data_IF_689784459531
#
_entry.id   IF_689784459531
#
_cell.length_a   1.000
_cell.length_b   1.000
_cell.length_c   1.000
_cell.angle_alpha   90.00
_cell.angle_beta   90.00
_cell.angle_gamma   90.00
#
_symmetry.space_group_name_H-M   'P 1'
#
loop_
_entity.id
_entity.type
_entity.pdbx_description
1 polymer ?
#
# COMPACT_ATOMS: atom_id res chain seq x y z
N UNK A 1 -45.03 -27.16 -59.75
CA UNK A 1 -43.63 -28.01 -60.44
C UNK A 1 -43.61 -28.41 -59.30
N UNK A 2 -43.01 -29.98 -59.13
CA UNK A 2 -42.70 -31.10 -58.14
C UNK A 2 -41.70 -30.58 -56.77
N UNK A 3 -41.48 -30.86 -55.84
CA UNK A 3 -40.91 -31.86 -54.85
C UNK A 3 -41.75 -31.56 -53.35
N UNK A 4 -41.95 -32.33 -52.95
CA UNK A 4 -42.61 -34.12 -52.57
C UNK A 4 -41.13 -34.50 -51.58
N UNK A 5 -41.57 -34.78 -50.65
CA UNK A 5 -41.04 -35.88 -49.43
C UNK A 5 -40.41 -35.04 -48.22
N UNK A 6 -41.21 -35.74 -47.07
CA UNK A 6 -42.27 -36.45 -46.62
C UNK A 6 -42.30 -36.51 -45.34
N UNK A 7 -43.39 -36.79 -45.11
CA UNK A 7 -43.75 -36.96 -43.80
C UNK A 7 -44.23 -38.40 -43.58
N UNK A 8 -43.51 -38.85 -42.45
CA UNK A 8 -43.45 -39.95 -41.69
C UNK A 8 -42.30 -40.70 -40.87
N UNK A 9 -42.34 -39.68 -39.57
CA UNK A 9 -42.41 -40.95 -38.12
C UNK A 9 -42.73 -40.58 -36.79
N UNK A 10 -44.29 -40.66 -36.98
CA UNK A 10 -44.99 -40.63 -35.31
C UNK A 10 -44.23 -41.85 -35.25
N UNK A 11 -43.27 -41.65 -34.40
CA UNK A 11 -43.05 -42.60 -32.98
C UNK A 11 -44.60 -42.69 -31.94
N UNK A 12 -45.05 -43.55 -31.29
CA UNK A 12 -45.40 -43.79 -30.04
C UNK A 12 -45.05 -43.97 -29.59
N UNK A 13 -46.33 -43.83 -28.52
CA UNK A 13 -45.79 -43.73 -26.50
C UNK A 13 -45.67 -42.01 -26.48
N UNK A 14 -46.46 -41.69 -25.78
CA UNK A 14 -46.31 -40.21 -24.56
C UNK A 14 -45.51 -40.50 -23.03
N UNK A 15 -44.23 -40.92 -23.59
CA UNK A 15 -43.10 -40.90 -22.38
C UNK A 15 -42.98 -39.67 -23.06
N UNK A 16 -43.09 -38.29 -22.68
CA UNK A 16 -42.53 -36.87 -22.46
C UNK A 16 -40.66 -37.42 -22.10
N UNK A 17 -39.46 -37.06 -23.02
CA UNK A 17 -38.64 -37.54 -22.58
C UNK A 17 -37.74 -37.23 -21.34
N UNK A 18 -37.94 -37.70 -20.38
CA UNK A 18 -38.18 -37.21 -18.88
C UNK A 18 -36.78 -37.39 -18.72
N UNK A 19 -35.68 -38.08 -19.53
CA UNK A 19 -34.36 -37.58 -19.33
C UNK A 19 -33.73 -36.05 -20.31
N UNK A 20 -34.78 -35.96 -21.09
CA UNK A 20 -34.14 -34.94 -21.94
C UNK A 20 -35.04 -33.43 -21.08
N UNK A 21 -35.94 -33.70 -20.45
CA UNK A 21 -36.84 -32.96 -18.96
C UNK A 21 -35.56 -32.32 -18.14
N UNK A 22 -34.93 -33.48 -17.37
CA UNK A 22 -34.42 -33.79 -16.61
C UNK A 22 -33.12 -32.95 -17.10
N UNK A 23 -32.47 -33.19 -17.65
CA UNK A 23 -31.05 -32.72 -18.68
C UNK A 23 -31.00 -31.25 -18.57
N UNK A 24 -32.41 -30.69 -19.05
CA UNK A 24 -32.97 -29.09 -19.29
C UNK A 24 -32.74 -28.33 -17.52
N UNK A 25 -33.07 -29.08 -17.03
CA UNK A 25 -33.78 -28.64 -15.40
C UNK A 25 -31.56 -28.94 -15.19
N UNK A 26 -31.17 -29.71 -15.23
CA UNK A 26 -29.80 -29.92 -14.43
C UNK A 26 -29.12 -28.83 -15.36
N UNK A 27 -28.99 -28.46 -16.02
CA UNK A 27 -28.34 -27.56 -17.09
C UNK A 27 -28.79 -26.29 -16.89
N UNK A 28 -30.26 -25.91 -16.63
CA UNK A 28 -30.85 -24.78 -16.45
C UNK A 28 -30.09 -24.18 -14.69
N UNK A 29 -30.33 -25.59 -13.82
CA UNK A 29 -29.50 -25.49 -12.37
C UNK A 29 -28.03 -24.85 -12.44
N UNK A 30 -27.18 -25.62 -13.06
CA UNK A 30 -26.04 -25.44 -13.16
C UNK A 30 -25.52 -23.81 -14.28
N UNK A 31 -26.74 -23.46 -14.87
CA UNK A 31 -26.53 -22.00 -15.43
C UNK A 31 -26.80 -21.32 -14.17
N UNK A 32 -28.09 -21.41 -13.71
CA UNK A 32 -28.25 -20.45 -12.58
C UNK A 32 -27.31 -20.36 -10.99
N UNK A 33 -26.23 -21.68 -10.98
CA UNK A 33 -25.12 -21.63 -9.76
C UNK A 33 -24.75 -20.50 -10.90
N UNK A 34 -23.91 -21.11 -11.93
CA UNK A 34 -23.00 -20.17 -12.31
C UNK A 34 -23.16 -18.70 -12.34
N UNK A 35 -24.37 -18.28 -12.79
CA UNK A 35 -24.81 -16.32 -12.74
C UNK A 35 -24.55 -16.06 -11.40
N UNK A 36 -25.24 -17.02 -10.14
CA UNK A 36 -25.18 -16.37 -9.29
C UNK A 36 -24.21 -16.31 -8.49
N UNK A 37 -22.88 -17.36 -8.93
CA UNK A 37 -21.47 -17.13 -8.53
C UNK A 37 -20.57 -16.27 -9.09
N UNK A 38 -21.30 -15.93 -10.44
CA UNK A 38 -20.40 -15.19 -10.83
C UNK A 38 -21.19 -13.68 -10.66
N UNK A 39 -22.11 -13.61 -10.22
CA UNK A 39 -22.84 -12.39 -9.34
C UNK A 39 -22.32 -11.77 -8.21
N UNK A 40 -21.88 -12.83 -7.18
CA UNK A 40 -21.04 -13.07 -5.95
C UNK A 40 -19.92 -12.37 -5.96
N UNK A 41 -19.19 -12.70 -7.16
CA UNK A 41 -17.59 -12.81 -7.23
C UNK A 41 -17.58 -10.94 -7.90
N UNK A 42 -18.50 -10.57 -8.61
CA UNK A 42 -18.43 -9.12 -8.93
C UNK A 42 -18.99 -8.67 -8.24
N UNK A 43 -19.70 -8.64 -7.21
CA UNK A 43 -20.04 -7.89 -5.94
C UNK A 43 -18.98 -7.55 -5.01
N UNK A 44 -18.45 -9.14 -4.58
CA UNK A 44 -17.13 -9.12 -3.70
C UNK A 44 -16.40 -8.13 -4.40
N UNK A 45 -15.96 -7.88 -5.89
CA UNK A 45 -14.87 -7.55 -6.60
C UNK A 45 -15.36 -5.37 -6.50
N UNK A 46 -16.57 -5.54 -6.41
CA UNK A 46 -16.99 -4.10 -6.42
C UNK A 46 -16.43 -3.48 -4.39
N UNK A 47 -16.88 -4.52 -3.21
CA UNK A 47 -16.61 -4.07 -2.15
C UNK A 47 -15.04 -3.73 -2.39
N UNK A 48 -14.49 -4.98 -2.73
CA UNK A 48 -13.12 -4.93 -2.23
C UNK A 48 -12.28 -3.23 -3.11
N UNK A 49 -12.47 -3.46 -3.94
CA UNK A 49 -12.00 -1.71 -4.95
C UNK A 49 -12.75 -0.72 -4.36
N UNK A 50 -13.97 -0.79 -3.63
CA UNK A 50 -14.59 0.41 -2.93
C UNK A 50 -13.99 0.44 -2.00
N UNK A 51 -13.77 -0.69 -1.26
CA UNK A 51 -12.89 -0.13 0.33
C UNK A 51 -12.19 0.30 0.52
N UNK A 52 -10.76 -0.48 -0.82
CA UNK A 52 -9.37 0.25 -0.85
C UNK A 52 -9.64 1.58 -1.23
N UNK A 53 -10.51 1.78 -2.03
CA UNK A 53 -10.30 3.12 -2.73
C UNK A 53 -10.61 4.13 -1.44
N UNK A 54 -12.25 4.01 -0.58
CA UNK A 54 -12.40 4.75 0.15
C UNK A 54 -11.39 5.03 1.40
N UNK A 55 -11.19 3.57 2.22
CA UNK A 55 -10.29 4.14 2.85
C UNK A 55 -8.86 4.51 2.60
N UNK A 56 -7.94 4.57 1.95
CA UNK A 56 -7.13 4.73 1.51
C UNK A 56 -6.74 6.12 0.55
N UNK A 57 -8.14 6.51 -0.16
CA UNK A 57 -8.51 7.75 -0.29
C UNK A 57 -8.31 9.06 0.77
N UNK A 58 -9.03 8.30 1.93
CA UNK A 58 -9.54 9.27 3.10
C UNK A 58 -8.36 9.49 4.11
N UNK A 59 -7.68 8.01 4.34
CA UNK A 59 -6.11 7.65 4.57
C UNK A 59 -5.01 8.69 3.92
N UNK A 60 -5.11 8.93 2.81
CA UNK A 60 -4.15 9.90 1.74
C UNK A 60 -4.76 12.06 2.40
N UNK A 61 -5.89 11.62 2.57
CA UNK A 61 -6.02 13.40 3.18
C UNK A 61 -5.78 13.55 4.20
N UNK A 62 -6.23 12.67 5.23
CA UNK A 62 -5.84 12.76 6.53
C UNK A 62 -4.44 12.78 6.81
N UNK A 63 -3.44 12.31 5.86
CA UNK A 63 -2.03 12.31 6.37
C UNK A 63 -1.51 13.77 6.01
N UNK A 64 -2.20 14.69 4.70
CA UNK A 64 -1.87 15.34 4.25
C UNK A 64 -2.39 16.60 5.71
N UNK A 65 -3.62 16.57 5.84
CA UNK A 65 -4.04 17.44 6.85
C UNK A 65 -3.46 16.86 8.14
N UNK A 66 -3.16 16.15 8.66
CA UNK A 66 -1.94 16.16 9.77
C UNK A 66 -0.54 17.05 9.91
N UNK A 67 -0.28 16.19 8.60
CA UNK A 67 1.17 17.19 8.55
C UNK A 67 1.11 18.56 7.81
N UNK A 68 0.04 19.02 7.40
CA UNK A 68 0.11 20.32 6.69
C UNK A 68 -0.69 21.55 6.90
N UNK A 69 -1.38 21.10 8.23
CA UNK A 69 -2.50 22.13 8.79
C UNK A 69 -1.92 22.99 9.96
N UNK A 70 -2.02 24.08 9.96
CA UNK A 70 -1.57 24.94 10.65
C UNK A 70 -2.50 25.46 12.03
N UNK A 71 -2.05 25.51 13.21
CA UNK A 71 -3.08 25.02 14.09
C UNK A 71 -2.19 26.22 15.15
N UNK A 72 -3.11 26.88 15.73
CA UNK A 72 -3.05 28.08 17.01
C UNK A 72 -3.19 29.30 16.45
N UNK A 73 -2.42 30.22 17.11
CA UNK A 73 -2.48 31.62 16.64
C UNK A 73 -1.83 32.08 15.21
N UNK A 74 -2.20 33.02 14.42
CA UNK A 74 -1.38 33.48 13.15
C UNK A 74 -0.18 34.07 13.07
N UNK A 75 0.05 34.54 14.39
CA UNK A 75 1.34 35.27 14.75
C UNK A 75 2.46 33.75 15.36
N UNK A 76 1.95 32.91 15.54
CA UNK A 76 2.40 31.71 16.17
C UNK A 76 2.26 30.30 15.63
N UNK A 77 2.30 30.09 14.23
CA UNK A 77 1.32 28.61 14.21
C UNK A 77 2.12 27.76 14.03
N UNK A 78 1.79 26.59 15.17
CA UNK A 78 2.04 25.29 15.31
C UNK A 78 1.56 24.06 14.12
N UNK A 79 2.67 23.23 13.92
CA UNK A 79 2.08 22.15 13.06
C UNK A 79 2.54 21.01 14.23
N UNK A 80 1.52 19.78 13.36
CA UNK A 80 1.92 18.45 14.27
C UNK A 80 2.73 17.78 13.86
N UNK A 81 4.41 17.46 14.64
CA UNK A 81 5.39 16.65 13.85
C UNK A 81 5.42 15.42 14.90
N UNK A 82 4.83 14.44 14.95
CA UNK A 82 5.33 13.24 15.72
C UNK A 82 4.80 12.00 14.98
N UNK A 83 5.62 12.05 13.44
CA UNK A 83 5.64 10.77 12.99
C UNK A 83 5.86 9.50 13.43
N UNK A 84 6.46 9.15 15.04
CA UNK A 84 6.87 7.62 15.32
C UNK A 84 5.29 7.69 15.96
N UNK A 85 5.08 8.92 16.67
CA UNK A 85 3.61 8.42 17.20
C UNK A 85 2.25 8.21 16.43
N UNK A 86 2.17 8.54 15.07
CA UNK A 86 1.38 8.44 14.27
C UNK A 86 1.88 6.66 13.98
N UNK A 87 2.48 6.32 13.57
CA UNK A 87 2.89 4.85 12.92
C UNK A 87 2.49 4.63 14.46
N UNK A 88 2.96 4.35 15.64
CA UNK A 88 2.72 3.50 16.62
C UNK A 88 0.81 3.17 17.12
N UNK A 89 0.14 4.59 16.72
CA UNK A 89 -0.97 4.74 16.90
C UNK A 89 -1.43 4.08 15.55
N UNK A 90 -1.07 4.10 14.27
CA UNK A 90 -1.72 3.14 12.99
C UNK A 90 -1.44 1.80 13.36
N UNK A 91 0.00 1.38 13.71
CA UNK A 91 0.32 0.19 13.45
C UNK A 91 -0.11 -0.51 15.08
N UNK A 92 -0.69 0.01 16.22
CA UNK A 92 -1.77 -0.56 17.14
C UNK A 92 -3.26 -0.85 16.63
N UNK A 93 -4.17 -0.10 15.63
CA UNK A 93 -5.09 -0.12 14.72
C UNK A 93 -4.85 -1.41 14.26
N UNK A 94 -4.08 -1.44 13.39
CA UNK A 94 -3.73 -2.72 12.46
C UNK A 94 -3.16 -3.45 13.42
N UNK A 95 -2.74 -3.88 13.88
CA UNK A 95 -2.65 -5.32 15.22
C UNK A 95 -3.84 -5.52 15.68
N UNK A 96 -4.54 -4.64 16.44
CA UNK A 96 -5.65 -4.79 16.56
C UNK A 96 -6.71 -5.39 16.10
N UNK A 97 -6.91 -5.16 14.74
CA UNK A 97 -8.35 -5.75 13.29
C UNK A 97 -7.37 -6.75 13.02
N UNK A 98 -5.87 -7.03 12.67
CA UNK A 98 -5.05 -7.99 12.38
C UNK A 98 -5.54 -9.38 13.00
N UNK A 99 -5.16 -8.99 14.52
CA UNK A 99 -5.76 -10.32 15.62
C UNK A 99 -7.47 -10.53 15.51
N UNK A 100 -8.34 -9.34 15.30
CA UNK A 100 -9.36 -9.98 15.61
C UNK A 100 -9.87 -10.82 14.39
N UNK A 101 -9.17 -10.18 12.80
CA UNK A 101 -9.20 -10.92 11.47
C UNK A 101 -8.96 -12.16 12.50
N UNK A 102 -7.86 -12.60 12.67
CA UNK A 102 -7.09 -13.90 12.54
C UNK A 102 -8.21 -14.92 13.79
N UNK A 103 -8.74 -14.26 15.00
CA UNK A 103 -9.49 -15.02 15.61
C UNK A 103 -11.03 -15.33 15.21
N UNK A 104 -11.43 -14.35 14.67
CA UNK A 104 -12.62 -14.75 14.03
C UNK A 104 -12.41 -15.93 12.20
N UNK A 105 -11.46 -15.78 11.92
CA UNK A 105 -11.40 -16.82 10.67
C UNK A 105 -10.40 -17.92 10.68
N UNK A 106 -9.88 -18.26 11.83
CA UNK A 106 -9.52 -19.31 12.77
C UNK A 106 -10.37 -20.47 12.73
N UNK A 107 -10.64 -21.08 11.54
CA UNK A 107 -11.33 -22.55 12.20
C UNK A 107 -11.00 -23.48 12.41
N UNK A 108 -9.59 -23.84 12.42
CA UNK A 108 -8.87 -25.35 12.80
C UNK A 108 -7.90 -25.08 13.50
N UNK A 109 -7.70 -25.96 14.33
CA UNK A 109 -6.46 -25.91 15.43
C UNK A 109 -4.90 -26.10 14.42
N UNK A 110 -5.06 -26.58 13.32
CA UNK A 110 -3.99 -26.47 12.57
C UNK A 110 -3.36 -25.20 11.63
N UNK A 111 -4.34 -24.66 11.93
CA UNK A 111 -3.91 -22.78 11.69
C UNK A 111 -2.96 -22.32 12.12
N UNK A 112 -1.59 -22.23 11.22
CA UNK A 112 -0.16 -21.77 12.07
C UNK A 112 -0.49 -20.74 12.96
N UNK A 113 0.66 -20.42 13.97
CA UNK A 113 0.41 -19.37 14.98
C UNK A 113 0.49 -17.76 14.41
N UNK A 114 0.42 -17.36 14.94
CA UNK A 114 1.25 -15.58 14.16
C UNK A 114 2.17 -15.43 14.11
N UNK A 115 3.23 -16.69 14.93
CA UNK A 115 4.40 -16.46 14.74
C UNK A 115 4.77 -18.13 14.99
N UNK A 116 4.86 -18.84 13.26
CA UNK A 116 5.13 -20.51 13.08
C UNK A 116 6.43 -20.35 13.85
N UNK A 117 7.55 -20.12 14.22
CA UNK A 117 8.87 -20.35 14.43
C UNK A 117 9.66 -19.09 15.05
N UNK A 118 10.94 -19.10 15.51
CA UNK A 118 11.53 -18.47 16.30
C UNK A 118 12.30 -18.02 14.98
N UNK A 119 12.57 -18.89 13.89
CA UNK A 119 13.28 -17.90 12.84
C UNK A 119 12.98 -17.30 11.82
N UNK A 120 11.12 -17.02 12.06
CA UNK A 120 10.74 -15.52 11.72
C UNK A 120 10.87 -14.54 12.27
N UNK A 121 11.46 -14.88 13.30
CA UNK A 121 11.22 -13.55 14.23
C UNK A 121 12.76 -12.24 13.58
N UNK A 122 13.48 -12.81 13.72
CA UNK A 122 14.78 -11.93 12.88
C UNK A 122 14.25 -11.59 11.99
N UNK A 123 14.03 -12.14 10.39
CA UNK A 123 13.42 -11.38 9.35
C UNK A 123 12.04 -10.64 9.73
N UNK A 124 11.01 -10.91 10.67
CA UNK A 124 10.25 -10.04 11.27
C UNK A 124 10.31 -8.49 11.73
N UNK A 125 11.36 -8.50 12.71
CA UNK A 125 12.10 -7.59 13.39
C UNK A 125 13.03 -6.84 12.43
N UNK A 126 13.38 -6.92 11.46
CA UNK A 126 14.20 -5.89 10.23
C UNK A 126 12.85 -5.17 9.90
N UNK A 127 12.14 -6.43 9.33
CA UNK A 127 10.87 -5.05 8.17
C UNK A 127 9.79 -4.11 9.47
N UNK A 128 10.04 -4.92 10.53
CA UNK A 128 9.82 -4.10 12.10
C UNK A 128 10.79 -2.35 11.78
N UNK A 129 11.82 -2.70 12.00
CA UNK A 129 13.18 -1.89 12.37
C UNK A 129 12.98 -1.22 11.00
N UNK A 130 13.33 -1.75 10.08
CA UNK A 130 13.05 -0.78 8.83
C UNK A 130 11.92 0.25 8.01
N UNK A 131 10.63 -0.50 8.08
CA UNK A 131 9.18 0.14 8.24
C UNK A 131 8.92 1.19 9.08
N UNK A 132 9.73 1.29 10.50
CA UNK A 132 9.27 1.91 11.39
C UNK A 132 9.75 3.30 11.20
N UNK A 133 11.62 2.82 10.41
CA UNK A 133 12.71 4.15 10.08
C UNK A 133 11.87 5.26 8.98
N UNK A 134 11.97 4.15 8.09
CA UNK A 134 11.03 4.78 6.92
C UNK A 134 10.26 5.92 6.86
N UNK A 135 9.57 5.88 8.13
CA UNK A 135 8.53 7.28 8.27
C UNK A 135 8.91 8.46 8.55
N UNK A 136 9.95 8.71 9.70
CA UNK A 136 10.69 9.76 10.15
C UNK A 136 11.38 10.53 9.09
N UNK A 137 12.06 9.53 8.16
CA UNK A 137 13.07 10.16 7.22
C UNK A 137 11.82 10.51 5.67
N UNK A 138 10.58 9.94 5.71
CA UNK A 138 9.23 10.23 5.26
C UNK A 138 8.79 11.59 5.44
N UNK A 139 8.48 11.97 6.98
CA UNK A 139 8.25 12.96 7.29
C UNK A 139 8.99 14.24 7.53
N UNK A 140 10.29 13.99 8.03
CA UNK A 140 11.37 15.13 7.43
C UNK A 140 11.47 15.71 5.81
N UNK A 141 11.24 14.60 5.41
CA UNK A 141 11.68 15.09 3.72
C UNK A 141 10.23 16.31 3.81
N UNK A 142 8.59 16.00 4.22
CA UNK A 142 8.11 16.81 3.88
C UNK A 142 8.61 18.52 4.80
N UNK A 143 9.29 18.81 5.10
CA UNK A 143 9.98 19.89 5.77
C UNK A 143 10.69 20.84 4.88
N UNK A 144 11.40 19.97 3.43
CA UNK A 144 11.64 20.31 2.43
C UNK A 144 11.30 20.60 0.80
N UNK A 145 9.60 19.16 0.82
CA UNK A 145 9.19 19.01 -0.11
C UNK A 145 7.72 19.20 0.59
N UNK A 146 6.94 19.90 -0.97
CA UNK A 146 5.36 19.71 -0.56
C UNK A 146 5.24 18.36 -0.91
N UNK A 147 3.96 17.93 0.00
CA UNK A 147 3.12 16.80 -0.52
C UNK A 147 2.61 16.14 -1.77
N UNK A 148 2.76 17.22 -2.76
CA UNK A 148 2.12 16.79 -4.09
C UNK A 148 3.60 16.15 -4.49
N UNK A 149 4.86 16.87 -4.36
CA UNK A 149 6.37 16.30 -4.61
C UNK A 149 6.40 15.11 -3.93
N UNK A 150 5.96 14.48 -2.62
CA UNK A 150 6.33 13.44 -1.66
C UNK A 150 5.48 12.43 -2.17
N UNK A 151 3.69 12.71 -2.95
CA UNK A 151 3.45 11.35 -3.38
C UNK A 151 4.06 11.05 -4.81
N UNK A 152 4.43 12.42 -5.52
CA UNK A 152 5.09 12.09 -6.55
C UNK A 152 5.87 10.66 -6.70
N UNK A 153 7.28 10.95 -5.92
CA UNK A 153 8.23 10.64 -5.50
C UNK A 153 8.10 9.29 -4.76
N UNK A 154 7.04 8.74 -3.59
CA UNK A 154 6.65 7.98 -3.23
C UNK A 154 6.08 6.81 -4.82
N UNK A 155 5.48 7.33 -5.57
CA UNK A 155 5.42 6.51 -6.84
C UNK A 155 6.82 6.18 -7.46
N UNK A 156 7.47 6.63 -7.30
CA UNK A 156 8.76 5.88 -7.91
C UNK A 156 9.64 5.16 -6.81
N UNK A 157 8.85 4.25 -6.55
CA UNK A 157 9.86 3.29 -5.62
C UNK A 157 10.63 2.73 -6.26
N UNK A 158 10.03 2.25 -7.23
CA UNK A 158 10.64 1.27 -8.15
C UNK A 158 12.22 1.66 -8.69
N UNK A 159 12.35 3.30 -8.64
CA UNK A 159 13.53 3.98 -8.87
C UNK A 159 14.63 2.87 -7.85
N UNK A 160 14.72 3.69 -6.53
CA UNK A 160 15.73 3.53 -5.73
C UNK A 160 15.86 1.92 -5.29
N UNK A 161 14.93 1.06 -5.39
CA UNK A 161 14.98 -0.41 -5.14
C UNK A 161 15.84 -1.39 -6.58
N UNK A 162 15.60 -0.54 -7.89
CA UNK A 162 16.00 -1.00 -8.64
C UNK A 162 17.42 -0.46 -9.04
N UNK A 163 17.84 0.86 -8.78
CA UNK A 163 18.89 1.10 -8.28
C UNK A 163 20.26 0.28 -6.96
N UNK A 164 19.47 0.42 -6.23
CA UNK A 164 20.50 -0.85 -5.41
C UNK A 164 19.94 -2.30 -5.56
N UNK A 165 19.51 -2.64 -6.26
CA UNK A 165 19.48 -3.94 -6.79
C UNK A 165 20.62 -4.06 -8.18
N UNK A 166 20.30 -2.86 -8.94
CA UNK A 166 21.82 -3.22 -10.23
C UNK A 166 22.80 -3.29 -9.17
N UNK A 167 23.44 -2.12 -8.54
CA UNK A 167 24.26 -1.91 -7.61
C UNK A 167 25.38 -2.71 -6.72
N UNK A 168 24.59 -2.93 -5.65
CA UNK A 168 24.56 -4.04 -4.65
C UNK A 168 24.26 -5.72 -5.21
N UNK A 169 23.43 -5.51 -5.67
CA UNK A 169 22.99 -7.55 -5.61
C UNK A 169 23.46 -7.69 -7.36
N UNK A 170 23.95 -6.70 -8.16
CA UNK A 170 24.44 -7.03 -9.79
C UNK A 170 23.21 -7.78 -10.24
N UNK A 171 22.17 -7.42 -9.79
CA UNK A 171 21.13 -8.12 -10.97
C UNK A 171 20.76 -7.18 -12.06
N UNK A 172 20.51 -8.14 -13.29
CA UNK A 172 20.14 -7.52 -14.70
C UNK A 172 18.35 -7.49 -14.59
N UNK A 173 17.93 -6.58 -14.94
CA UNK A 173 16.56 -5.99 -15.16
C UNK A 173 16.45 -6.02 -17.01
N UNK A 174 14.78 -6.82 -17.33
CA UNK A 174 14.85 -6.25 -18.81
C UNK A 174 14.78 -4.82 -18.76
N UNK A 175 14.70 -4.65 -20.27
CA UNK A 175 15.13 -3.39 -20.93
C UNK A 175 14.23 -2.62 -20.63
N UNK A 176 12.66 -2.56 -20.53
CA UNK A 176 11.74 -1.94 -19.93
C UNK A 176 11.69 -1.40 -19.20
N UNK A 177 12.07 -1.98 -18.10
CA UNK A 177 12.49 -1.40 -16.60
C UNK A 177 12.98 -0.12 -16.83
N UNK A 178 14.16 -0.18 -17.18
CA UNK A 178 14.97 1.64 -17.64
C UNK A 178 14.30 2.48 -18.27
N UNK A 179 13.51 1.86 -19.21
CA UNK A 179 12.69 2.81 -20.08
C UNK A 179 12.04 3.35 -18.99
N UNK A 180 10.85 2.59 -18.48
CA UNK A 180 9.99 3.09 -17.53
C UNK A 180 10.72 4.18 -15.59
N UNK A 181 11.90 3.32 -15.67
CA UNK A 181 12.77 4.10 -14.54
C UNK A 181 12.92 5.87 -15.62
N UNK A 182 13.58 5.86 -16.48
CA UNK A 182 13.75 7.07 -17.42
C UNK A 182 12.47 7.78 -17.28
N UNK A 183 11.58 7.29 -17.99
CA UNK A 183 9.90 8.29 -18.00
C UNK A 183 9.99 8.59 -16.52
N UNK A 184 9.60 7.68 -15.24
CA UNK A 184 9.60 8.56 -14.33
C UNK A 184 10.41 9.58 -13.84
N UNK A 185 11.55 9.27 -13.77
CA UNK A 185 12.40 10.19 -13.75
C UNK A 185 12.63 11.59 -14.34
N UNK A 186 12.33 11.49 -15.71
CA UNK A 186 12.07 12.77 -16.13
C UNK A 186 10.33 13.57 -15.94
N UNK A 187 10.08 12.92 -15.48
CA UNK A 187 8.49 13.12 -14.89
C UNK A 187 8.54 13.80 -13.57
N UNK A 188 9.50 13.59 -12.83
CA UNK A 188 9.83 13.87 -11.65
C UNK A 188 10.60 15.32 -11.80
N UNK A 189 11.95 15.04 -12.52
CA UNK A 189 12.75 16.50 -12.55
C UNK A 189 11.64 17.25 -13.39
N UNK A 190 11.02 17.62 -14.24
CA UNK A 190 9.95 18.59 -15.29
C UNK A 190 9.19 18.73 -13.80
N UNK A 191 8.18 17.64 -12.89
CA UNK A 191 7.38 18.96 -11.93
C UNK A 191 8.35 19.37 -10.66
N UNK A 192 9.44 18.68 -10.24
CA UNK A 192 10.12 19.44 -9.82
C UNK A 192 10.66 21.07 -10.04
N UNK A 193 11.18 20.81 -10.93
CA UNK A 193 11.99 22.06 -11.79
C UNK A 193 10.87 23.16 -12.36
N UNK A 194 9.22 22.82 -12.81
CA UNK A 194 8.25 23.82 -12.41
C UNK A 194 7.43 23.96 -11.64
N UNK A 195 8.16 23.76 -10.08
CA UNK A 195 7.43 23.91 -9.17
C UNK A 195 7.75 25.60 -8.73
N UNK A 196 6.67 26.29 -8.88
CA UNK A 196 6.75 27.62 -8.64
C UNK A 196 7.57 28.06 -7.29
N UNK A 197 8.61 28.82 -7.22
CA UNK A 197 9.28 29.09 -6.14
C UNK A 197 8.43 30.00 -5.30
N UNK A 198 7.24 29.98 -4.93
CA UNK A 198 6.26 31.49 -4.10
C UNK A 198 7.24 31.18 -2.76
N UNK A 199 7.79 32.23 -2.41
CA UNK A 199 8.62 32.96 -1.82
C UNK A 199 10.00 32.22 -1.00
N UNK A 200 10.77 32.69 -1.88
CA UNK A 200 12.30 32.65 -0.88
C UNK A 200 12.00 33.75 0.08
N UNK A 201 12.11 32.91 1.40
CA UNK A 201 11.89 33.40 2.41
C UNK A 201 13.35 33.23 3.06
N UNK A 202 13.92 34.16 2.76
CA UNK A 202 15.62 34.63 3.05
C UNK A 202 15.80 33.97 4.62
N UNK A 203 16.39 32.38 4.66
CA UNK A 203 16.41 32.67 5.91
C UNK A 203 15.97 30.61 6.17
N UNK A 204 16.08 29.85 5.28
CA UNK A 204 15.42 28.38 5.06
C UNK A 204 16.68 27.77 3.97
N UNK A 205 17.39 27.44 4.96
CA UNK A 205 18.62 26.78 3.88
C UNK A 205 18.09 25.14 3.54
N UNK A 206 16.87 24.76 3.51
CA UNK A 206 16.32 23.36 2.97
C UNK A 206 16.30 23.00 2.04
N UNK A 207 17.70 23.21 1.27
CA UNK A 207 17.90 22.61 -0.35
C UNK A 207 16.78 21.03 -0.74
N UNK A 208 15.68 21.97 -1.23
CA UNK A 208 15.06 20.54 -2.25
C UNK A 208 15.59 19.08 -2.59
N UNK A 209 16.96 19.16 -2.94
CA UNK A 209 18.01 18.30 -2.65
C UNK A 209 18.15 17.59 -1.54
N UNK A 210 18.36 18.01 -0.16
CA UNK A 210 18.27 17.07 1.10
C UNK A 210 16.94 16.53 1.08
N UNK A 211 16.01 17.47 0.88
CA UNK A 211 14.37 16.66 0.70
C UNK A 211 14.21 15.53 0.01
N UNK A 212 15.01 15.42 -1.25
CA UNK A 212 14.76 14.41 -2.15
C UNK A 212 15.62 13.10 -1.64
N UNK A 213 16.95 13.15 -1.33
CA UNK A 213 17.73 12.56 -0.25
C UNK A 213 16.77 11.97 0.70
N UNK A 214 15.95 12.89 1.66
CA UNK A 214 15.21 12.03 2.48
C UNK A 214 14.35 10.86 2.47
N UNK A 215 13.90 11.23 1.39
CA UNK A 215 13.09 10.44 0.83
C UNK A 215 13.32 9.77 -0.04
N UNK A 216 14.34 9.57 -0.77
CA UNK A 216 15.16 8.60 -1.33
C UNK A 216 15.52 7.53 -0.15
N UNK A 217 16.06 7.92 1.39
CA UNK A 217 16.53 7.10 2.24
C UNK A 217 14.85 6.46 2.42
N UNK A 218 14.08 7.05 2.90
CA UNK A 218 12.78 6.20 3.09
C UNK A 218 11.90 5.26 2.01
N UNK A 219 12.39 5.41 1.01
CA UNK A 219 12.35 4.76 -0.29
C UNK A 219 13.10 3.17 -0.59
N UNK A 220 14.30 3.50 0.32
CA UNK A 220 15.05 2.49 0.50
C UNK A 220 15.05 1.57 1.48
N UNK A 221 13.98 2.32 2.92
CA UNK A 221 13.94 1.22 3.75
C UNK A 221 12.30 1.05 3.53
N UNK A 222 11.50 1.17 2.62
CA UNK A 222 10.36 0.76 2.17
C UNK A 222 10.45 -0.51 1.19
N UNK A 223 11.48 -0.15 0.17
CA UNK A 223 12.27 -1.54 -0.34
C UNK A 223 12.63 -2.26 0.32
N UNK A 224 13.10 -1.93 1.00
CA UNK A 224 13.92 -3.49 2.20
C UNK A 224 13.07 -4.16 2.74
N UNK A 225 12.34 -3.47 3.09
CA UNK A 225 10.92 -3.96 3.98
C UNK A 225 9.70 -4.80 2.99
N UNK A 226 9.73 -4.29 1.62
CA UNK A 226 8.79 -5.00 1.12
C UNK A 226 9.59 -6.12 0.50
N UNK A 227 11.30 -6.37 0.50
CA UNK A 227 11.63 -7.36 -0.18
C UNK A 227 12.04 -8.54 0.97
N UNK A 228 12.13 -8.13 2.41
CA UNK A 228 11.92 -8.97 3.30
C UNK A 228 10.58 -9.73 3.62
N UNK A 229 9.72 -9.25 3.46
CA UNK A 229 8.10 -9.96 3.68
C UNK A 229 8.13 -10.55 2.21
N UNK A 230 8.86 -10.22 1.16
CA UNK A 230 8.40 -11.21 0.06
C UNK A 230 9.35 -12.49 0.57
N UNK A 231 10.64 -12.22 1.07
CA UNK A 231 11.54 -13.52 1.51
C UNK A 231 10.53 -14.43 2.37
N UNK A 232 9.80 -13.55 3.66
CA UNK A 232 9.21 -14.10 4.25
C UNK A 232 7.93 -15.01 4.12
N UNK A 233 7.39 -14.74 3.00
CA UNK A 233 5.89 -15.10 2.65
C UNK A 233 6.79 -16.38 1.55
N UNK A 234 7.88 -16.28 1.21
CA UNK A 234 8.16 -17.69 0.23
C UNK A 234 9.13 -18.72 0.68
N UNK A 235 10.01 -18.24 2.47
CA UNK A 235 10.38 -19.16 3.10
C UNK A 235 9.88 -19.97 3.49
N UNK A 236 8.45 -19.55 4.38
CA UNK A 236 7.40 -19.75 5.53
C UNK A 236 6.32 -20.46 5.12
N UNK A 237 5.87 -21.07 4.08
CA UNK A 237 4.37 -21.43 3.38
C UNK A 237 4.48 -22.77 4.97
N UNK A 238 3.09 -22.59 5.02
CA UNK A 238 2.04 -22.06 4.63
C UNK A 238 1.52 -20.99 5.09
N UNK A 239 2.70 -19.99 5.61
CA UNK A 239 2.26 -18.54 6.27
C UNK A 239 1.47 -17.74 5.25
N UNK A 240 0.35 -16.97 6.05
CA UNK A 240 -0.88 -16.22 5.33
C UNK A 240 -0.09 -14.99 5.37
N UNK A 241 -0.88 -14.44 4.55
CA UNK A 241 -0.63 -12.31 4.61
C UNK A 241 -1.12 -11.91 5.73
N UNK A 242 -2.49 -12.54 6.46
CA UNK A 242 -3.15 -11.82 7.39
C UNK A 242 -2.42 -12.04 9.16
N UNK A 243 -1.79 -13.49 9.36
CA UNK A 243 -0.99 -13.75 9.52
C UNK A 243 0.41 -12.80 9.53
N UNK A 244 0.80 -12.08 8.61
CA UNK A 244 2.04 -11.27 8.69
C UNK A 244 1.80 -10.04 9.06
N UNK A 245 0.69 -9.86 8.92
CA UNK A 245 -0.31 -8.14 8.79
C UNK A 245 -0.16 -8.34 10.58
N UNK A 246 -0.35 -9.27 11.21
CA UNK A 246 -0.37 -9.11 12.85
C UNK A 246 0.42 -8.98 13.47
N UNK A 247 1.50 -10.06 12.90
CA UNK A 247 2.98 -10.55 13.81
C UNK A 247 3.86 -8.98 13.28
N UNK A 248 3.61 -8.69 12.23
CA UNK A 248 4.63 -7.11 12.06
C UNK A 248 4.20 -5.96 12.46
N UNK A 249 2.67 -5.90 12.35
CA UNK A 249 1.96 -4.54 13.29
C UNK A 249 2.18 -5.02 14.87
N UNK A 250 1.99 -6.06 15.22
CA UNK A 250 2.43 -6.05 16.72
C UNK A 250 3.94 -6.16 17.31
N UNK A 251 4.59 -6.68 16.23
CA UNK A 251 6.33 -6.56 16.03
C UNK A 251 6.60 -4.65 16.35
N UNK A 252 6.14 -3.83 15.53
CA UNK A 252 6.29 -2.75 15.48
C UNK A 252 5.21 -1.71 16.01
N UNK A 253 4.27 -2.18 16.49
CA UNK A 253 3.71 -1.58 17.85
C UNK A 253 4.83 -1.60 18.74
N UNK A 254 5.02 -2.61 19.19
CA UNK A 254 6.07 -2.93 20.96
C UNK A 254 7.16 -1.61 20.61
N UNK A 255 7.97 -2.19 19.13
CA UNK A 255 9.20 -1.46 19.00
C UNK A 255 9.45 0.24 19.09
N UNK A 256 7.76 0.42 18.50
CA UNK A 256 7.60 2.29 18.35
C UNK A 256 7.23 2.61 19.92
N UNK A 257 6.45 1.75 20.26
CA UNK A 257 6.29 2.22 21.99
C UNK A 257 7.17 2.12 23.14
N UNK A 258 8.00 0.77 22.85
CA UNK A 258 9.21 1.17 23.71
C UNK A 258 10.21 2.49 23.12
N UNK A 259 9.97 2.47 21.74
CA UNK A 259 11.28 3.80 21.40
C UNK A 259 10.50 4.94 21.91
N UNK A 260 9.48 5.58 21.74
CA UNK A 260 8.57 6.64 22.57
C UNK A 260 8.37 6.84 23.89
N UNK A 261 8.57 5.60 24.88
CA UNK A 261 8.66 5.25 26.38
C UNK A 261 10.41 5.79 26.30
N UNK A 262 11.31 4.95 25.82
CA UNK A 262 13.00 5.27 26.37
C UNK A 262 13.30 6.19 25.56
N UNK A 263 13.15 6.72 24.50
CA UNK A 263 14.00 8.07 23.71
C UNK A 263 13.82 9.30 24.34
N UNK A 264 13.07 9.39 25.32
CA UNK A 264 13.45 10.98 26.52
C UNK A 264 14.69 10.51 27.64
N UNK A 265 14.61 9.16 27.59
CA UNK A 265 15.57 9.02 28.72
C UNK A 265 17.15 8.67 27.58
N UNK A 266 17.33 8.22 26.68
CA UNK A 266 18.31 8.16 25.55
C UNK A 266 18.67 9.50 25.34
N UNK A 267 18.03 10.81 25.52
CA UNK A 267 18.53 11.99 25.08
C UNK A 267 19.16 12.49 25.88
N UNK A 268 18.86 11.90 27.57
CA UNK A 268 19.78 12.48 28.46
C UNK A 268 21.65 12.16 28.58
N UNK A 269 21.63 10.99 27.77
CA UNK A 269 22.53 10.09 27.83
C UNK A 269 23.60 10.57 26.42
N UNK A 270 24.69 10.92 26.78
CA UNK A 270 25.83 11.30 25.80
C UNK A 270 26.05 10.67 24.02
N UNK A 271 25.25 9.39 24.47
CA UNK A 271 24.94 8.48 23.16
C UNK A 271 23.33 9.65 22.14
N UNK A 272 22.75 9.67 23.42
CA UNK A 272 21.67 10.92 22.51
C UNK A 272 22.48 12.33 22.03
N UNK A 273 22.72 12.49 22.46
CA UNK A 273 23.56 13.54 22.46
C UNK A 273 24.55 13.54 20.78
N UNK A 274 25.16 12.43 20.94
CA UNK A 274 25.98 11.85 19.89
C UNK A 274 24.95 11.65 18.55
N UNK A 275 24.02 11.38 18.89
CA UNK A 275 22.82 10.60 17.68
C UNK A 275 21.73 12.51 17.37
N UNK A 276 22.26 13.76 17.93
CA UNK A 276 21.51 14.80 17.52
C UNK A 276 19.75 14.50 18.57
N UNK A 277 19.47 13.87 19.32
CA UNK A 277 18.41 14.09 20.06
C UNK A 277 18.25 14.83 21.19
N UNK A 278 17.18 15.75 20.97
CA UNK A 278 17.04 16.73 22.18
C UNK A 278 16.41 16.45 23.44
N UNK A 279 16.91 16.47 24.90
CA UNK A 279 16.52 16.25 25.86
C UNK A 279 15.32 17.21 26.31
N UNK A 280 15.60 18.58 25.51
CA UNK A 280 14.50 19.41 25.65
C UNK A 280 12.92 19.78 26.04
N UNK A 281 12.61 18.41 25.14
CA UNK A 281 11.38 18.76 25.09
C UNK A 281 10.75 17.39 25.41
N UNK A 282 10.81 16.67 26.91
CA UNK A 282 9.82 15.47 26.86
C UNK A 282 9.97 14.27 26.17
N UNK A 283 10.49 14.53 24.62
CA UNK A 283 10.77 13.30 23.80
C UNK A 283 9.05 13.66 22.77
N UNK A 284 8.78 12.85 21.90
CA UNK A 284 8.07 12.67 21.47
C UNK A 284 6.82 12.53 21.67
N UNK A 285 6.28 11.70 22.45
CA UNK A 285 5.32 11.05 23.40
C UNK A 285 4.88 11.95 24.15
N UNK A 286 5.30 12.73 24.76
CA UNK A 286 4.69 14.34 25.77
C UNK A 286 4.32 14.51 24.71
N UNK A 287 4.98 15.55 23.73
CA UNK A 287 4.65 16.70 22.79
C UNK A 287 3.92 16.25 22.26
N UNK A 288 3.51 15.32 21.83
CA UNK A 288 1.78 14.61 21.00
C UNK A 288 0.65 14.77 21.64
N UNK A 289 0.92 14.48 22.78
CA UNK A 289 0.05 14.08 23.89
C UNK A 289 -0.78 15.63 24.03
N UNK A 290 0.34 16.54 24.44
CA UNK A 290 -0.03 17.85 24.66
C UNK A 290 -0.62 18.47 23.95
N UNK A 291 0.19 17.96 22.42
CA UNK A 291 -0.93 18.77 21.07
C UNK A 291 -1.93 18.24 21.26
N UNK A 292 -2.19 17.03 21.06
CA UNK A 292 -3.75 16.41 20.79
C UNK A 292 -4.63 17.70 22.00
N UNK A 293 -4.22 17.36 23.56
CA UNK A 293 -5.09 18.23 24.34
C UNK A 293 -5.07 19.42 24.09
N UNK A 294 -4.38 20.34 23.72
CA UNK A 294 -4.42 21.63 23.10
C UNK A 294 -5.65 21.41 22.03
N UNK A 295 -4.69 20.97 20.95
CA UNK A 295 -5.76 20.74 19.69
C UNK A 295 -6.57 19.48 19.38
N UNK A 296 -7.97 19.37 20.07
CA UNK A 296 -8.49 17.69 19.94
C UNK A 296 -8.79 17.08 18.72
N UNK A 297 -8.93 17.94 17.52
CA UNK A 297 -9.02 18.07 16.05
C UNK A 297 -8.17 17.05 15.59
N UNK A 298 -6.72 16.97 16.13
CA UNK A 298 -5.28 16.12 15.00
C UNK A 298 -5.86 14.54 15.69
N UNK A 299 -6.65 14.87 16.83
CA UNK A 299 -6.63 13.35 17.62
C UNK A 299 -7.79 12.60 16.97
N UNK A 300 -8.81 13.49 16.56
CA UNK A 300 -9.62 12.99 15.56
C UNK A 300 -8.98 12.66 14.22
N UNK A 301 -8.32 13.41 13.90
CA UNK A 301 -7.38 13.37 12.21
C UNK A 301 -6.56 11.75 12.33
N UNK A 302 -5.62 11.69 13.40
CA UNK A 302 -5.05 10.77 13.41
C UNK A 302 -5.75 9.27 14.09
N UNK A 303 -6.84 9.23 14.80
CA UNK A 303 -8.10 7.95 14.97
C UNK A 303 -8.20 7.71 13.90
N UNK A 304 -9.20 8.26 13.19
CA UNK A 304 -9.65 8.08 11.21
C UNK A 304 -8.70 7.46 10.78
N UNK A 305 -6.95 8.43 10.66
CA UNK A 305 -6.02 8.11 10.09
C UNK A 305 -5.74 6.46 10.12
N UNK A 306 -5.47 6.17 11.62
CA UNK A 306 -5.06 5.12 11.83
C UNK A 306 -5.97 4.04 11.28
N UNK A 307 -7.50 4.19 11.38
CA UNK A 307 -8.47 3.19 11.68
C UNK A 307 -9.24 3.25 9.85
N UNK A 308 -8.66 3.89 9.07
CA UNK A 308 -8.50 3.81 7.59
C UNK A 308 -7.33 3.01 7.32
N UNK A 309 -6.28 3.23 7.48
CA UNK A 309 -5.09 2.40 7.69
C UNK A 309 -5.15 1.03 7.75
N UNK A 310 -5.77 0.75 8.74
CA UNK A 310 -6.11 -0.63 9.30
C UNK A 310 -6.88 -1.15 8.29
N UNK A 311 -7.82 -1.20 8.01
CA UNK A 311 -9.18 -0.81 7.26
C UNK A 311 -8.82 -1.62 5.97
N UNK A 312 -7.84 -0.29 4.74
CA UNK A 312 -7.22 -0.76 3.97
C UNK A 312 -6.57 -1.60 3.91
N UNK A 313 -5.71 -1.69 4.88
CA UNK A 313 -4.81 -3.43 5.04
C UNK A 313 -5.62 -4.47 4.90
N UNK A 314 -6.62 -4.65 5.86
CA UNK A 314 -7.76 -5.67 5.76
C UNK A 314 -8.13 -5.80 3.95
N UNK A 315 -8.68 -4.96 3.46
CA UNK A 315 -9.83 -4.99 2.40
C UNK A 315 -8.17 -5.42 1.00
N UNK A 316 -6.96 -4.93 1.60
CA UNK A 316 -5.56 -5.77 0.61
C UNK A 316 -5.59 -7.01 0.82
N UNK A 317 -5.35 -7.19 1.86
CA UNK A 317 -5.04 -8.97 2.35
C UNK A 317 -6.48 -9.59 1.39
N UNK A 318 -7.47 -9.19 1.87
CA UNK A 318 -8.87 -9.58 1.20
C UNK A 318 -8.97 -10.05 -0.48
N UNK A 319 -8.46 -8.91 -0.94
CA UNK A 319 -7.85 -8.90 -1.94
C UNK A 319 -7.44 -9.59 -2.61
N UNK A 320 -6.26 -9.64 -2.03
CA UNK A 320 -4.91 -10.63 -2.28
C UNK A 320 -5.49 -12.31 -2.10
N UNK A 321 -6.40 -12.59 -1.25
CA UNK A 321 -6.30 -14.04 -1.54
C UNK A 321 -7.73 -14.18 -2.26
N UNK A 322 -8.54 -13.47 -2.35
CA UNK A 322 -9.95 -13.89 -3.35
C UNK A 322 -9.27 -13.38 -4.71
N UNK A 323 -8.99 -12.36 -5.22
CA UNK A 323 -8.78 -12.45 -6.57
C UNK A 323 -7.00 -12.38 -7.01
N UNK A 324 -6.06 -12.31 -5.77
CA UNK A 324 -5.05 -12.16 -6.60
C UNK A 324 -4.44 -11.15 -6.89
N UNK A 325 -2.88 -10.83 -6.90
CA UNK A 325 -2.01 -10.11 -6.59
C UNK A 325 -1.84 -8.82 -7.96
N UNK A 326 -2.00 -9.84 -9.20
CA UNK A 326 -2.58 -9.26 -10.35
C UNK A 326 -3.69 -8.27 -10.24
N UNK A 327 -5.02 -8.05 -9.64
CA UNK A 327 -5.86 -7.25 -9.73
C UNK A 327 -5.10 -6.06 -8.73
N UNK A 328 -4.70 -6.51 -7.34
CA UNK A 328 -4.15 -6.09 -6.53
C UNK A 328 -3.50 -4.85 -6.81
N UNK A 329 -2.50 -4.98 -7.89
CA UNK A 329 -1.48 -4.14 -8.31
C UNK A 329 -1.95 -3.24 -9.07
N UNK A 330 -2.90 -3.81 -10.20
CA UNK A 330 -3.87 -2.59 -10.60
C UNK A 330 -4.61 -1.54 -9.55
N UNK A 331 -5.48 -2.29 -8.62
CA UNK A 331 -6.07 -1.11 -7.90
C UNK A 331 -5.05 -0.77 -7.23
N UNK A 332 -4.09 -0.65 -6.67
CA UNK A 332 -3.18 0.45 -5.85
C UNK A 332 -2.32 1.22 -6.42
N UNK A 333 -2.43 1.06 -8.11
CA UNK A 333 -2.08 1.96 -9.29
C UNK A 333 -2.54 2.97 -8.84
N UNK A 334 -3.83 2.90 -9.94
CA UNK A 334 -5.40 3.66 -10.12
C UNK A 334 -5.64 4.18 -8.68
N UNK A 335 -5.42 4.08 -7.97
CA UNK A 335 -6.09 4.55 -6.00
C UNK A 335 -4.64 5.29 -6.27
N UNK A 336 -3.28 5.35 -6.76
CA UNK A 336 -2.57 6.21 -5.85
C UNK A 336 -2.44 7.26 -6.76
N UNK A 337 -3.11 6.81 -8.28
CA UNK A 337 -3.36 8.20 -9.07
C UNK A 337 -4.49 9.67 -9.06
N UNK A 338 -5.52 8.26 -8.20
CA UNK A 338 -7.04 9.10 -7.77
C UNK A 338 -6.49 10.09 -6.15
N UNK A 339 -5.67 9.03 -4.87
CA UNK A 339 -4.72 10.18 -3.96
C UNK A 339 -4.14 11.57 -4.53
N UNK A 340 -3.71 11.34 -5.55
CA UNK A 340 -2.66 12.46 -6.01
C UNK A 340 -3.85 13.74 -6.58
N UNK A 341 -4.66 13.02 -7.77
CA UNK A 341 -5.73 14.25 -8.02
C UNK A 341 -6.66 14.88 -6.83
N UNK A 342 -7.05 14.22 -5.92
CA UNK A 342 -7.37 14.36 -4.45
C UNK A 342 -6.87 15.67 -4.07
N UNK A 343 -5.77 15.27 -3.96
CA UNK A 343 -5.09 16.59 -2.93
C UNK A 343 -4.64 17.25 -3.74
N UNK A 344 -4.83 17.31 -5.11
CA UNK A 344 -4.69 18.78 -5.80
C UNK A 344 -5.64 19.51 -5.80
N UNK A 345 -6.84 18.67 -5.82
CA UNK A 345 -8.59 19.65 -6.23
C UNK A 345 -8.71 19.68 -4.03
N UNK A 346 -8.42 18.90 -3.50
CA UNK A 346 -9.09 18.79 -2.31
C UNK A 346 -8.22 20.40 -1.35
N UNK A 347 -7.00 20.67 -1.59
CA UNK A 347 -5.49 20.97 -0.90
C UNK A 347 -5.97 22.49 -1.70
N UNK A 348 -6.31 22.63 -2.88
CA UNK A 348 -6.43 24.20 -3.81
C UNK A 348 -5.31 24.10 -4.91
N UNK A 349 -4.29 22.87 -4.79
CA UNK A 349 -3.09 23.39 -5.02
C UNK A 349 -3.09 23.56 -6.91
N UNK A 350 -2.51 24.74 -7.26
CA UNK A 350 -2.62 25.15 -8.62
C UNK A 350 -1.16 24.52 -9.39
N UNK A 351 -1.34 23.50 -10.14
CA UNK A 351 -0.26 23.15 -10.93
C UNK A 351 -0.05 24.05 -12.32
N UNK A 352 1.11 24.25 -12.15
CA UNK A 352 1.51 24.79 -14.11
C UNK A 352 0.84 23.91 -15.31
N UNK A 353 0.78 23.69 -16.26
CA UNK A 353 0.58 22.93 -17.49
C UNK A 353 1.84 21.81 -17.89
N UNK A 354 3.07 22.62 -17.03
CA UNK A 354 4.33 21.85 -17.22
C UNK A 354 4.40 20.91 -16.06
N UNK A 355 4.07 21.19 -15.14
CA UNK A 355 3.62 20.55 -13.70
C UNK A 355 2.42 18.91 -14.21
N UNK A 356 1.73 19.01 -14.73
CA UNK A 356 0.49 18.26 -15.66
C UNK A 356 1.40 17.41 -16.60
N UNK A 357 2.26 17.79 -16.91
CA UNK A 357 3.31 17.00 -18.24
C UNK A 357 3.85 16.01 -17.25
N UNK A 358 4.62 16.62 -16.43
CA UNK A 358 5.00 15.81 -15.11
C UNK A 358 4.45 14.45 -14.17
N UNK A 359 3.58 15.03 -13.72
CA UNK A 359 2.75 13.87 -13.57
C UNK A 359 1.92 13.20 -13.78
N UNK A 360 1.91 13.17 -15.65
CA UNK A 360 1.54 12.60 -16.89
C UNK A 360 2.59 11.66 -17.15
N UNK A 361 3.74 12.11 -17.05
CA UNK A 361 5.02 11.00 -17.28
C UNK A 361 5.58 10.27 -16.21
N UNK A 362 5.11 10.45 -14.45
CA UNK A 362 5.74 9.82 -13.29
C UNK A 362 4.28 8.60 -13.46
N UNK A 363 2.87 9.12 -13.52
CA UNK A 363 1.84 8.09 -13.57
C UNK A 363 1.74 7.22 -14.59
N UNK A 364 1.99 7.74 -15.75
CA UNK A 364 2.35 6.88 -17.30
C UNK A 364 3.06 5.88 -16.68
N UNK A 365 4.21 6.04 -16.49
CA UNK A 365 5.46 5.22 -16.23
C UNK A 365 5.20 3.97 -15.48
N UNK A 366 4.41 4.85 -14.00
CA UNK A 366 3.99 3.59 -13.31
C UNK A 366 2.78 2.60 -13.92
N UNK A 367 2.08 2.88 -14.45
CA UNK A 367 1.00 1.92 -15.08
C UNK A 367 1.72 1.35 -16.13
N UNK A 368 2.37 1.78 -17.06
CA UNK A 368 3.19 0.78 -17.71
C UNK A 368 3.72 -0.10 -17.43
N UNK A 369 4.61 0.43 -15.95
CA UNK A 369 5.26 -0.87 -15.17
C UNK A 369 4.21 -1.81 -14.89
N UNK A 370 3.22 -1.45 -14.45
CA UNK A 370 2.28 -2.12 -13.72
C UNK A 370 1.56 -3.14 -15.05
N UNK A 371 1.30 -2.49 -15.58
CA UNK A 371 0.83 -3.80 -16.63
C UNK A 371 1.64 -4.36 -17.89
N UNK A 372 3.16 -4.45 -17.38
CA UNK A 372 4.16 -4.76 -18.02
C UNK A 372 4.69 -6.48 -16.97
N UNK A 373 4.80 -5.35 -15.66
CA UNK A 373 4.73 -6.64 -14.46
C UNK A 373 3.63 -7.38 -14.35
N UNK A 374 2.48 -7.18 -14.61
CA UNK A 374 1.73 -8.19 -14.70
C UNK A 374 1.38 -8.98 -16.24
N UNK A 375 2.05 -8.94 -16.91
CA UNK A 375 2.15 -9.35 -18.41
C UNK A 375 3.15 -10.35 -17.80
N UNK A 376 4.40 -10.30 -17.42
CA UNK A 376 5.55 -11.01 -16.66
C UNK A 376 4.92 -12.10 -15.65
N UNK A 377 3.89 -11.76 -14.67
CA UNK A 377 3.70 -12.48 -14.20
C UNK A 377 3.08 -13.64 -14.73
N UNK A 378 1.84 -13.41 -15.43
CA UNK A 378 1.03 -14.39 -16.10
C UNK A 378 1.68 -15.05 -16.86
N UNK A 379 2.77 -14.69 -17.62
CA UNK A 379 3.35 -15.82 -18.23
C UNK A 379 4.44 -16.65 -17.73
N UNK A 380 4.92 -16.12 -16.38
CA UNK A 380 5.56 -17.12 -15.50
C UNK A 380 4.50 -18.09 -14.77
N UNK A 381 3.61 -17.99 -14.31
CA UNK A 381 2.15 -18.60 -14.48
C UNK A 381 1.82 -19.58 -15.12
N UNK A 382 1.97 -19.36 -16.78
CA UNK A 382 1.81 -19.73 -17.24
C UNK A 382 2.68 -21.45 -17.66
N UNK A 383 3.73 -20.49 -17.36
CA UNK A 383 5.16 -21.67 -17.90
C UNK A 383 4.96 -23.12 -17.03
N UNK A 384 4.69 -22.69 -15.81
CA UNK A 384 4.60 -23.32 -14.13
C UNK A 384 3.50 -24.22 -14.58
N UNK A 385 2.21 -23.79 -15.45
CA UNK A 385 1.36 -24.64 -15.57
C UNK A 385 1.74 -25.87 -16.37
N UNK A 386 2.20 -25.48 -17.88
CA UNK A 386 2.89 -26.11 -18.59
C UNK A 386 3.87 -27.45 -18.01
N UNK A 387 5.31 -26.98 -17.07
CA UNK A 387 5.89 -27.53 -16.36
C UNK A 387 5.00 -28.92 -15.38
N UNK A 388 4.43 -28.30 -14.90
CA UNK A 388 3.15 -29.60 -13.98
C UNK A 388 2.56 -30.32 -14.99
N UNK A 389 1.96 -30.18 -15.84
CA UNK A 389 1.67 -30.80 -17.06
C UNK A 389 2.46 -31.84 -17.77
N UNK A 390 3.65 -31.22 -18.18
CA UNK A 390 4.39 -32.22 -18.47
C UNK A 390 4.87 -33.28 -17.44
N UNK A 391 4.82 -33.16 -16.65
CA UNK A 391 5.35 -33.99 -15.11
C UNK A 391 4.38 -35.19 -14.61
N UNK A 392 3.13 -34.46 -15.14
CA UNK A 392 1.79 -35.51 -14.79
C UNK A 392 1.36 -36.31 -15.76
#
# INVERSE_FOLDING_TARGET
MASNGGLKQRSGNGALDEKALLQRQVDGLATDRSSSRSAQTTKNLVICVGGIYASFLTWGVLQERITTTQYGSSISPEKFNSPVFINTVQSTFAALLGYLYVLFTRKQSNDLPVFPSRSIIFPMFLVAITSSLASPFGYASLKHVDYITFILAKSCKLLPVMALHVTLFRRKYPLYKYCVVALVTAGVAVFTLHHPTSSKKKGADGSSAWGLLLLGINLLFDGLTNSTQDHIYKSYRPYTGQQMMCALNSISTVLTSVYLMVSPYIATTPVGAYLGMSAASGGELEYAIDFVKRYPSVGWDIFAFAACGALGQMFIFYTLSTFGSLLLVTVTVTRKMLTMILSVVWFGHRLSPMQWVGVGLVFGGVFVEAQLSKQEKLAKDRAKKEEVKKSS
#
